data_IF_728317325393
#
_entry.id   IF_728317325393
#
_cell.length_a   1.000
_cell.length_b   1.000
_cell.length_c   1.000
_cell.angle_alpha   90.00
_cell.angle_beta   90.00
_cell.angle_gamma   90.00
#
_symmetry.space_group_name_H-M   'P 1'
#
loop_
_entity.id
_entity.type
_entity.pdbx_description
1 polymer ?
#
# COMPACT_ATOMS: atom_id res chain seq x y z
N UNK A 1 3.50 -21.76 1.53
CA UNK A 1 2.43 -21.41 2.01
C UNK A 1 2.34 -19.72 2.04
N UNK A 2 1.05 -19.44 2.06
CA UNK A 2 0.54 -18.03 2.76
C UNK A 2 -0.27 -16.87 1.67
N UNK A 3 -1.21 -17.90 1.59
CA UNK A 3 -2.45 -17.39 1.31
C UNK A 3 -4.39 -16.89 2.42
N UNK A 4 -4.21 -16.41 2.40
CA UNK A 4 -5.69 -15.71 2.58
C UNK A 4 -6.18 -16.26 4.05
N UNK A 5 -6.08 -14.81 4.42
CA UNK A 5 -6.76 -14.56 6.03
C UNK A 5 -8.38 -14.80 6.22
N UNK A 6 -8.63 -16.19 5.77
CA UNK A 6 -10.09 -15.96 6.14
C UNK A 6 -10.21 -15.68 7.80
N UNK A 7 -11.32 -15.13 7.83
CA UNK A 7 -11.45 -14.93 9.23
C UNK A 7 -13.11 -13.95 9.09
N UNK A 8 -14.15 -14.62 9.93
CA UNK A 8 -15.31 -14.42 9.73
C UNK A 8 -15.96 -12.98 10.64
N UNK A 9 -14.72 -12.19 11.07
CA UNK A 9 -15.39 -10.93 11.63
C UNK A 9 -15.13 -9.78 10.58
N UNK A 10 -16.33 -9.31 10.69
CA UNK A 10 -16.84 -7.74 9.87
C UNK A 10 -15.72 -6.83 9.94
N UNK A 11 -14.17 -7.17 9.85
CA UNK A 11 -12.92 -5.88 10.25
C UNK A 11 -12.60 -5.33 9.42
N UNK A 12 -12.87 -4.15 9.19
CA UNK A 12 -12.29 -2.89 8.24
C UNK A 12 -10.63 -2.74 8.83
N UNK A 13 -9.65 -2.44 7.79
CA UNK A 13 -8.96 -2.03 7.71
C UNK A 13 -8.08 -0.43 7.78
N UNK A 14 -7.59 0.01 8.42
CA UNK A 14 -7.55 1.52 8.33
C UNK A 14 -5.81 1.43 7.78
N UNK A 15 -5.32 1.68 6.17
CA UNK A 15 -4.43 1.22 5.98
C UNK A 15 -4.18 3.52 5.44
N UNK A 16 -2.63 3.73 5.72
CA UNK A 16 -1.73 4.80 5.06
C UNK A 16 -0.74 4.23 4.10
N UNK A 17 -0.95 4.94 2.72
CA UNK A 17 -0.14 4.12 1.90
C UNK A 17 0.16 5.31 0.70
N UNK A 18 1.71 5.11 0.23
CA UNK A 18 1.94 5.74 -0.78
C UNK A 18 1.67 5.03 -2.24
N UNK A 19 1.52 6.54 -3.42
CA UNK A 19 1.44 5.78 -4.72
C UNK A 19 3.19 5.42 -4.90
N UNK A 20 2.94 4.04 -5.67
CA UNK A 20 4.37 3.61 -5.91
C UNK A 20 5.12 4.92 -6.82
N UNK A 21 6.05 5.74 -6.71
CA UNK A 21 6.52 6.67 -7.30
C UNK A 21 7.51 6.07 -8.93
N UNK A 22 6.31 6.79 -9.99
CA UNK A 22 6.89 5.79 -11.38
C UNK A 22 7.92 6.65 -11.62
N UNK A 23 9.07 5.95 -11.60
CA UNK A 23 10.63 6.87 -11.64
C UNK A 23 10.57 7.73 -12.51
N UNK A 24 10.66 9.32 -12.51
CA UNK A 24 11.00 10.29 -13.55
C UNK A 24 10.25 10.12 -14.98
N UNK A 25 9.39 10.87 -15.23
CA UNK A 25 9.16 11.46 -16.03
C UNK A 25 9.64 13.02 -16.43
N UNK A 26 10.80 13.23 -16.76
CA UNK A 26 11.64 13.90 -17.16
C UNK A 26 10.47 14.84 -17.90
N UNK A 27 10.24 16.29 -17.80
CA UNK A 27 9.26 16.91 -18.54
C UNK A 27 7.82 17.96 -17.73
N UNK A 28 8.30 19.15 -17.98
CA UNK A 28 7.53 20.02 -16.53
C UNK A 28 6.00 20.74 -16.71
N UNK A 29 5.25 20.56 -15.63
CA UNK A 29 3.92 20.70 -15.76
C UNK A 29 3.09 20.22 -14.72
N UNK A 30 2.54 21.42 -13.54
CA UNK A 30 1.95 21.57 -12.66
C UNK A 30 0.90 20.04 -12.65
N UNK A 31 1.00 19.00 -12.09
CA UNK A 31 0.09 17.79 -11.55
C UNK A 31 0.27 17.16 -10.85
N UNK A 32 1.43 17.31 -9.82
CA UNK A 32 1.66 16.49 -8.80
C UNK A 32 0.80 16.61 -7.76
N UNK A 33 -0.32 16.88 -7.63
CA UNK A 33 -1.21 16.69 -6.45
C UNK A 33 -1.83 16.08 -6.05
N UNK A 34 -1.20 14.35 -7.02
CA UNK A 34 -1.71 13.21 -6.63
C UNK A 34 -0.79 11.96 -5.50
N UNK A 35 0.79 12.66 -5.84
CA UNK A 35 1.49 11.37 -5.54
C UNK A 35 1.64 11.44 -3.73
N UNK A 36 1.28 11.91 -2.98
CA UNK A 36 1.30 12.33 -1.63
C UNK A 36 0.69 10.74 -0.69
N UNK A 37 1.08 10.79 0.77
CA UNK A 37 0.57 9.45 1.48
C UNK A 37 -1.05 9.85 1.31
N UNK A 38 -2.00 8.48 1.81
CA UNK A 38 -3.55 8.39 1.45
C UNK A 38 -3.80 7.60 2.17
N UNK A 39 -4.92 7.71 3.20
CA UNK A 39 -5.18 6.79 4.21
C UNK A 39 -6.81 6.12 2.98
N UNK A 40 -6.65 4.80 3.38
CA UNK A 40 -7.80 4.02 2.50
C UNK A 40 -8.48 2.95 3.71
N UNK A 41 -9.64 2.92 3.61
CA UNK A 41 -10.55 1.57 4.84
C UNK A 41 -10.77 0.75 4.07
N UNK A 42 -10.32 -0.51 4.25
CA UNK A 42 -10.92 -1.49 3.37
C UNK A 42 -11.63 -2.61 4.34
N UNK A 43 -13.00 -2.60 3.85
CA UNK A 43 -13.81 -3.69 4.53
C UNK A 43 -13.45 -5.27 4.31
N UNK A 44 -13.23 -5.98 5.12
CA UNK A 44 -13.08 -7.13 5.15
C UNK A 44 -14.11 -8.22 4.09
N UNK A 45 -13.99 -8.42 3.21
CA UNK A 45 -14.58 -9.79 2.32
C UNK A 45 -14.82 -11.15 2.63
N UNK A 46 -15.62 -12.06 2.11
CA UNK A 46 -15.10 -13.16 2.19
C UNK A 46 -13.76 -13.42 1.61
N UNK A 47 -13.96 -13.03 0.44
CA UNK A 47 -12.63 -13.24 0.27
C UNK A 47 -10.97 -12.63 0.54
N UNK A 48 -11.49 -11.86 2.29
CA UNK A 48 -10.54 -11.01 2.97
C UNK A 48 -10.62 -9.60 2.04
N UNK A 49 -9.28 -8.86 2.54
CA UNK A 49 -8.85 -7.53 2.04
C UNK A 49 -8.61 -7.42 0.56
N UNK A 50 -8.44 -8.66 -0.05
CA UNK A 50 -7.99 -8.79 -2.00
C UNK A 50 -6.36 -7.89 -2.08
N UNK A 51 -5.22 -8.20 -1.13
CA UNK A 51 -4.10 -7.71 -1.56
C UNK A 51 -3.12 -8.63 -0.96
N UNK A 52 -1.95 -8.69 -1.62
CA UNK A 52 -0.70 -9.34 -0.47
C UNK A 52 0.28 -8.35 -0.62
N UNK A 53 1.12 -8.44 0.39
CA UNK A 53 2.26 -7.68 0.78
C UNK A 53 3.74 -8.19 0.78
N UNK A 54 4.85 -7.62 0.38
CA UNK A 54 5.76 -8.10 0.51
C UNK A 54 6.85 -6.76 0.89
N UNK A 55 8.05 -7.48 1.23
CA UNK A 55 8.95 -6.19 2.42
C UNK A 55 9.46 -7.43 3.20
N UNK A 56 10.76 -6.94 3.91
CA UNK A 56 11.44 -6.95 4.83
C UNK A 56 10.65 -7.16 6.11
N UNK A 57 10.83 -8.09 7.05
CA UNK A 57 10.02 -7.96 8.00
C UNK A 57 10.33 -8.09 9.10
N UNK A 58 12.20 -7.47 9.13
CA UNK A 58 12.80 -6.88 9.93
C UNK A 58 12.57 -5.80 10.67
N UNK A 59 12.36 -5.60 11.87
CA UNK A 59 12.89 -3.59 11.99
C UNK A 59 14.36 -2.92 11.48
N UNK A 60 14.08 -2.09 11.16
CA UNK A 60 15.44 -0.92 10.95
C UNK A 60 15.38 -1.50 9.85
N UNK A 61 17.24 -0.79 8.98
CA UNK A 61 17.65 -1.03 8.00
C UNK A 61 17.79 0.52 7.58
N UNK A 62 18.19 1.05 6.69
CA UNK A 62 19.31 2.00 5.53
C UNK A 62 17.82 3.02 5.77
N UNK A 63 17.64 4.02 6.32
CA UNK A 63 16.81 4.73 5.58
C UNK A 63 16.64 5.25 4.40
N UNK A 64 15.79 5.04 3.25
CA UNK A 64 15.46 5.29 2.31
C UNK A 64 14.96 6.98 2.16
N UNK A 65 15.46 7.95 0.95
CA UNK A 65 14.64 9.37 0.69
C UNK A 65 13.17 8.93 -0.27
N UNK A 66 12.33 9.19 0.14
CA UNK A 66 11.07 9.45 -0.51
C UNK A 66 10.45 10.08 -0.43
N UNK A 67 10.28 11.35 -2.08
CA UNK A 67 9.70 12.98 -1.54
C UNK A 67 10.00 13.67 -0.87
N UNK A 68 11.78 13.55 -0.44
CA UNK A 68 12.67 14.77 0.67
C UNK A 68 12.56 14.04 1.95
N UNK A 69 11.68 12.98 2.21
CA UNK A 69 11.76 12.26 3.68
C UNK A 69 12.09 10.84 3.52
N UNK A 70 13.04 10.82 5.01
CA UNK A 70 13.69 9.97 5.56
C UNK A 70 12.97 8.57 5.88
N UNK A 71 12.36 7.47 5.40
CA UNK A 71 11.71 6.57 5.67
C UNK A 71 12.41 4.95 6.08
N UNK A 72 12.30 4.34 6.69
CA UNK A 72 12.81 2.81 6.87
C UNK A 72 12.09 2.28 5.87
N UNK A 73 12.91 1.04 5.57
CA UNK A 73 12.31 0.08 4.15
C UNK A 73 10.67 -0.22 4.98
N UNK A 74 10.40 0.02 3.90
CA UNK A 74 8.59 0.20 4.14
C UNK A 74 8.20 -1.59 3.31
N UNK A 75 7.49 -2.20 3.53
CA UNK A 75 6.55 -2.81 3.00
C UNK A 75 5.69 -2.77 1.93
N UNK A 76 5.38 -3.11 0.89
CA UNK A 76 4.73 -3.07 0.07
C UNK A 76 3.95 -4.12 -0.97
N UNK A 77 2.55 -3.22 -1.66
CA UNK A 77 1.93 -4.39 -1.85
C UNK A 77 2.50 -5.00 -3.10
N UNK A 78 2.13 -6.10 -3.33
CA UNK A 78 2.72 -7.34 -4.10
C UNK A 78 1.76 -7.30 -5.65
N UNK A 79 0.50 -7.66 -4.99
CA UNK A 79 0.13 -8.30 -5.91
C UNK A 79 -1.74 -7.28 -5.10
N UNK A 80 -2.76 -7.08 -5.90
CA UNK A 80 -3.94 -6.85 -5.67
C UNK A 80 -5.08 -7.68 -6.48
N UNK A 81 -5.82 -8.25 -5.84
CA UNK A 81 -7.33 -8.76 -6.71
C UNK A 81 -8.26 -8.11 -7.33
N UNK A 82 -8.28 -8.37 -8.44
CA UNK A 82 -9.32 -7.71 -9.73
C UNK A 82 -10.69 -7.77 -8.90
N UNK A 83 -11.26 -6.77 -8.88
CA UNK A 83 -12.67 -6.54 -8.24
C UNK A 83 -12.55 -6.66 -6.89
N UNK A 84 -11.58 -7.10 -6.34
CA UNK A 84 -11.36 -7.37 -4.39
C UNK A 84 -11.91 -5.99 -4.05
N UNK A 85 -11.34 -6.04 -2.82
CA UNK A 85 -12.24 -4.89 -1.46
C UNK A 85 -11.00 -4.52 -1.62
N UNK A 86 -9.90 -4.39 -1.38
CA UNK A 86 -8.35 -3.56 -1.80
C UNK A 86 -7.98 -2.24 -2.87
N UNK A 87 -8.93 -3.68 -4.47
CA UNK A 87 -8.63 -2.21 -5.60
C UNK A 87 -9.95 -1.57 -5.74
N UNK A 88 -11.04 -1.89 -5.20
CA UNK A 88 -12.36 -0.87 -4.81
C UNK A 88 -12.14 0.09 -3.90
N UNK A 89 -11.09 0.01 -3.01
CA UNK A 89 -10.87 0.89 -1.71
C UNK A 89 -9.86 1.74 -2.48
N UNK A 90 -9.25 1.60 -3.79
CA UNK A 90 -8.50 2.59 -4.22
C UNK A 90 -6.45 1.98 -4.07
N UNK A 91 -6.42 0.47 -3.44
CA UNK A 91 -4.95 0.36 -3.29
C UNK A 91 -4.36 -0.58 -4.54
N UNK A 92 -3.21 -0.12 -4.84
CA UNK A 92 -2.49 -0.46 -6.09
C UNK A 92 -1.18 -1.50 -5.89
N UNK A 93 -1.16 -1.82 -6.74
CA UNK A 93 0.15 -2.73 -6.89
C UNK A 93 1.64 -1.56 -6.87
N UNK A 94 2.20 -1.85 -5.74
CA UNK A 94 3.45 -1.30 -5.45
C UNK A 94 3.15 -0.07 -4.47
N UNK A 95 2.33 0.29 -3.86
CA UNK A 95 1.91 1.11 -2.99
C UNK A 95 2.84 0.64 -1.68
N UNK A 96 3.35 1.54 -1.02
CA UNK A 96 4.11 1.66 0.00
C UNK A 96 3.50 1.56 1.41
N UNK A 97 3.26 0.80 2.44
CA UNK A 97 2.74 0.43 3.16
C UNK A 97 3.07 1.69 4.76
N UNK A 98 2.56 2.90 5.12
CA UNK A 98 3.81 3.55 5.80
C UNK A 98 2.76 3.34 7.26
N UNK A 99 1.71 2.81 7.34
CA UNK A 99 0.92 2.76 8.97
C UNK A 99 -0.04 2.26 8.46
N UNK A 100 -0.69 1.10 10.14
CA UNK A 100 -2.03 0.37 9.32
C UNK A 100 -2.73 0.09 10.91
N UNK A 101 -3.75 0.41 11.20
CA UNK A 101 -4.69 -0.33 12.41
C UNK A 101 -5.81 -1.25 11.73
#
# INVERSE_FOLDING_TARGET
>A
MDVIGVGSGGRSKHLSTMAATTAARNGGGIRDAASGPRVVTIHKTETGFGFNVRGQVSEGGQLRSINGELYAPLQHVSAVLDNGAAELAGIKKGDRILEVN
#
